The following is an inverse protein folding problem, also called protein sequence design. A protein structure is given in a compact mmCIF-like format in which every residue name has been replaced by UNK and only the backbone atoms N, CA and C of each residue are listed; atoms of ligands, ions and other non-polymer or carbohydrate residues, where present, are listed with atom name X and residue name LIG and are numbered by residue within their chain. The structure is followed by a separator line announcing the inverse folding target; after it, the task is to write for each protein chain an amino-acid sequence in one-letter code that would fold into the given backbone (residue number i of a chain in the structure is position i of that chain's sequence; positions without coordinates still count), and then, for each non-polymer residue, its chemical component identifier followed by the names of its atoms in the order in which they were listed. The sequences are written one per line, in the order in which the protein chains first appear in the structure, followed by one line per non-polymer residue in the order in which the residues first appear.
data_IF_429256639206
#
_entry.id   IF_429256639206
#
_cell.length_a   1.000
_cell.length_b   1.000
_cell.length_c   1.000
_cell.angle_alpha   90.00
_cell.angle_beta   90.00
_cell.angle_gamma   90.00
#
_symmetry.space_group_name_H-M   'P 1'
#
loop_
_entity.id
_entity.type
_entity.pdbx_description
1 polymer ?
#
# COMPACT_ATOMS: atom_id res chain seq x y z
N UNK A 1 25.83 6.87 -47.29
CA UNK A 1 25.02 5.72 -47.62
C UNK A 1 24.45 5.19 -46.24
N UNK A 2 23.91 5.49 -45.22
CA UNK A 2 23.88 4.53 -44.21
C UNK A 2 22.97 3.36 -44.75
N UNK A 3 23.21 2.06 -44.00
CA UNK A 3 23.17 0.66 -44.06
C UNK A 3 21.78 0.64 -43.29
N UNK A 4 20.80 -0.21 -43.75
CA UNK A 4 19.56 -0.43 -42.79
C UNK A 4 19.63 -1.28 -42.19
N UNK A 5 20.45 -2.39 -42.24
CA UNK A 5 20.11 -3.41 -41.63
C UNK A 5 20.61 -3.77 -40.58
N UNK A 6 21.54 -2.47 -39.80
CA UNK A 6 21.69 -2.95 -38.40
C UNK A 6 20.85 -2.66 -37.61
N UNK A 7 19.99 -3.60 -37.76
CA UNK A 7 18.12 -4.22 -36.15
C UNK A 7 19.25 -5.31 -35.60
N UNK A 8 20.28 -4.65 -34.95
CA UNK A 8 21.19 -5.64 -34.38
C UNK A 8 19.71 -6.26 -32.68
N UNK A 9 19.35 -6.73 -32.66
CA UNK A 9 18.74 -7.73 -31.49
C UNK A 9 18.63 -6.94 -30.54
N UNK A 10 16.98 -6.18 -30.33
CA UNK A 10 16.70 -5.76 -28.21
C UNK A 10 17.22 -6.58 -27.79
N UNK A 11 17.88 -6.27 -26.84
CA UNK A 11 18.20 -7.04 -25.91
C UNK A 11 16.93 -7.11 -25.17
N UNK A 12 16.82 -8.68 -24.93
CA UNK A 12 15.17 -9.10 -24.42
C UNK A 12 15.14 -8.66 -23.18
N UNK A 13 14.05 -7.05 -23.28
CA UNK A 13 13.25 -6.46 -22.49
C UNK A 13 14.08 -6.57 -20.72
N UNK A 14 14.57 -5.46 -20.12
CA UNK A 14 14.69 -5.69 -18.61
C UNK A 14 13.27 -4.63 -18.14
N UNK A 15 13.28 -4.97 -17.49
CA UNK A 15 13.10 -4.12 -15.71
C UNK A 15 12.03 -3.03 -15.71
N UNK A 16 11.18 -3.29 -15.90
CA UNK A 16 9.55 -2.62 -15.50
C UNK A 16 9.29 -3.08 -13.62
N UNK A 17 10.21 -4.63 -13.31
CA UNK A 17 9.71 -4.78 -12.33
C UNK A 17 10.06 -4.07 -10.76
N UNK A 18 11.57 -3.25 -10.85
CA UNK A 18 11.99 -2.36 -9.47
C UNK A 18 11.06 -1.46 -9.29
N UNK A 19 10.85 -0.52 -10.26
CA UNK A 19 10.21 0.57 -10.07
C UNK A 19 8.75 0.30 -9.82
N UNK A 20 8.36 -0.99 -10.63
CA UNK A 20 7.44 -1.67 -9.85
C UNK A 20 6.91 -2.00 -8.25
N UNK A 21 8.63 -2.23 -7.59
CA UNK A 21 8.73 -2.63 -6.37
C UNK A 21 8.64 -1.80 -5.61
N UNK A 22 9.34 -0.69 -5.92
CA UNK A 22 9.65 0.44 -5.17
C UNK A 22 8.39 1.11 -5.18
N UNK A 23 6.93 1.29 -5.59
CA UNK A 23 6.03 1.95 -5.96
C UNK A 23 5.22 0.57 -5.02
N UNK A 24 5.04 -0.43 -5.41
CA UNK A 24 3.95 -1.62 -4.65
C UNK A 24 4.07 -1.47 -3.41
N UNK A 25 5.48 -2.22 -2.68
CA UNK A 25 6.02 -2.47 -1.59
C UNK A 25 5.57 -0.83 -0.79
N UNK A 26 5.90 0.19 -1.01
CA UNK A 26 4.94 1.12 -0.20
C UNK A 26 3.35 1.36 -0.23
N UNK A 27 3.18 1.43 -1.34
CA UNK A 27 1.64 1.08 -1.33
C UNK A 27 0.74 -0.11 -1.17
N UNK A 28 1.69 -1.27 -0.90
CA UNK A 28 0.84 -2.25 -0.01
C UNK A 28 1.22 -1.98 1.58
N UNK A 29 2.05 -1.24 2.12
CA UNK A 29 1.74 -0.54 3.32
C UNK A 29 0.85 0.34 3.49
N UNK A 30 0.34 1.17 2.93
CA UNK A 30 -0.93 1.69 3.09
C UNK A 30 -2.35 1.03 3.18
N UNK A 31 -2.02 -0.66 2.27
CA UNK A 31 -3.18 -1.63 2.54
C UNK A 31 -2.72 -2.10 4.21
N UNK A 32 -2.02 -2.08 4.81
CA UNK A 32 -1.87 -2.52 5.79
C UNK A 32 -2.84 -2.17 6.91
N UNK A 33 -2.16 -0.93 6.88
CA UNK A 33 -3.29 0.28 8.46
C UNK A 33 -5.01 -0.30 7.92
N UNK A 34 -5.06 -0.75 6.49
CA UNK A 34 -6.87 -0.79 6.82
C UNK A 34 -6.94 -2.30 6.26
N UNK A 35 -6.18 -3.47 6.93
CA UNK A 35 -6.17 -4.33 6.91
C UNK A 35 -6.62 -5.27 7.96
N UNK A 36 -6.87 -6.74 8.13
CA UNK A 36 -6.99 -7.56 9.63
C UNK A 36 -6.14 -7.52 10.33
N UNK A 37 -5.87 -6.95 11.33
CA UNK A 37 -4.36 -6.78 12.21
C UNK A 37 -3.40 -8.16 12.07
N UNK A 38 -4.14 -9.08 12.02
CA UNK A 38 -3.10 -10.03 12.09
C UNK A 38 -2.66 -10.61 10.80
N UNK A 39 -3.22 -10.05 9.65
CA UNK A 39 -2.90 -9.96 8.63
C UNK A 39 -1.87 -9.27 7.71
N UNK A 40 -1.96 -7.51 8.46
CA UNK A 40 -1.14 -6.88 8.18
C UNK A 40 -0.12 -7.17 9.26
N UNK A 41 0.48 -8.02 10.28
CA UNK A 41 1.19 -8.20 11.09
C UNK A 41 2.26 -9.09 10.15
N UNK A 42 1.58 -10.23 9.40
CA UNK A 42 2.12 -11.00 8.71
C UNK A 42 3.03 -11.07 7.55
N UNK A 43 2.32 -9.80 7.25
CA UNK A 43 2.79 -9.17 5.73
C UNK A 43 3.52 -8.37 5.65
N UNK A 44 4.17 -7.33 6.99
CA UNK A 44 4.86 -6.18 7.56
C UNK A 44 6.11 -7.38 7.74
N UNK A 45 5.42 -8.60 8.60
CA UNK A 45 7.00 -9.74 8.69
C UNK A 45 7.56 -10.03 7.30
N UNK A 46 6.24 -10.13 6.06
CA UNK A 46 6.66 -10.83 4.90
C UNK A 46 7.68 -9.71 4.43
N UNK A 47 6.91 -8.62 4.36
CA UNK A 47 7.89 -7.41 3.83
C UNK A 47 9.26 -7.34 4.37
N UNK A 48 9.74 -7.06 5.85
CA UNK A 48 10.60 -7.03 6.34
C UNK A 48 11.60 -7.75 6.43
N UNK A 49 11.30 -9.63 6.30
CA UNK A 49 12.18 -10.99 5.57
C UNK A 49 12.85 -10.12 4.24
N UNK A 50 12.11 -9.85 3.43
CA UNK A 50 12.27 -9.72 2.20
C UNK A 50 13.35 -8.30 1.51
N UNK A 51 13.23 -7.30 2.51
CA UNK A 51 13.60 -6.64 2.68
C UNK A 51 15.54 -6.37 3.23
N UNK A 52 15.10 -7.68 4.40
CA UNK A 52 16.29 -8.17 4.84
C UNK A 52 17.32 -9.01 3.61
N UNK A 53 16.41 -10.12 3.41
CA UNK A 53 17.27 -10.56 2.17
C UNK A 53 17.91 -9.70 0.92
N UNK A 54 16.59 -9.08 0.63
CA UNK A 54 17.69 -7.76 0.05
C UNK A 54 18.76 -6.74 0.55
N UNK A 55 18.54 -6.10 1.38
CA UNK A 55 19.95 -5.95 2.11
C UNK A 55 21.06 -6.77 2.20
N UNK A 56 21.06 -7.92 2.58
CA UNK A 56 22.51 -9.11 2.58
C UNK A 56 22.88 -8.74 1.48
N UNK A 57 22.18 -9.43 -0.16
CA UNK A 57 22.36 -9.41 -1.33
C UNK A 57 22.69 -7.93 -2.01
N UNK A 58 22.50 -7.12 -1.31
CA UNK A 58 23.01 -5.91 -1.39
C UNK A 58 24.74 -5.23 -1.32
N UNK A 59 24.95 -5.81 0.04
CA UNK A 59 25.85 -5.66 0.69
C UNK A 59 27.20 -6.53 0.10
N UNK A 60 26.42 -7.79 -0.11
CA UNK A 60 27.29 -8.83 -0.99
C UNK A 60 27.53 -8.41 -2.26
N UNK A 61 27.04 -7.34 -2.98
CA UNK A 61 26.61 -6.90 -4.63
C UNK A 61 26.90 -5.29 -4.69
N UNK A 62 28.10 -4.90 -3.54
CA UNK A 62 28.07 -3.58 -3.40
C UNK A 62 28.58 -2.73 -4.61
N UNK A 63 29.19 -3.53 -5.27
CA UNK A 63 29.59 -3.30 -7.06
C UNK A 63 28.32 -2.49 -8.04
N UNK A 64 27.24 -3.07 -7.88
CA UNK A 64 25.85 -2.64 -8.11
C UNK A 64 25.77 -1.20 -7.79
N UNK A 65 26.27 -0.80 -7.27
CA UNK A 65 25.99 0.55 -6.71
C UNK A 65 27.17 1.63 -7.26
N UNK A 66 26.81 2.62 -7.47
CA UNK A 66 28.14 3.77 -7.43
C UNK A 66 28.43 4.27 -6.22
N UNK A 67 28.14 3.63 -5.25
CA UNK A 67 29.13 4.04 -4.11
C UNK A 67 28.18 2.96 -3.00
N UNK A 68 28.94 2.24 -2.07
CA UNK A 68 28.69 1.98 -0.77
C UNK A 68 27.50 2.11 -0.14
N UNK A 69 28.08 3.88 0.14
CA UNK A 69 27.14 4.84 0.95
C UNK A 69 25.65 5.27 0.10
N UNK A 70 25.80 4.93 -1.33
CA UNK A 70 24.56 5.07 -1.31
C UNK A 70 23.27 4.02 -1.21
N UNK A 71 24.13 2.54 -1.95
CA UNK A 71 23.21 1.14 -1.18
C UNK A 71 22.74 1.63 0.59
N UNK A 72 23.72 1.86 1.24
CA UNK A 72 23.24 1.79 2.67
C UNK A 72 22.54 2.95 2.41
N UNK A 73 22.49 4.21 2.31
CA UNK A 73 21.03 4.94 2.18
C UNK A 73 19.90 4.28 1.77
N UNK A 74 19.76 3.50 0.63
CA UNK A 74 18.10 2.98 0.61
C UNK A 74 18.36 1.93 1.64
N UNK A 75 19.05 1.00 2.01
CA UNK A 75 18.51 -0.17 3.43
C UNK A 75 18.12 0.73 4.26
N UNK A 76 18.71 1.35 5.15
CA UNK A 76 18.38 2.51 6.28
C UNK A 76 16.93 3.12 5.91
N UNK A 77 16.71 4.06 4.72
CA UNK A 77 15.73 4.23 4.39
C UNK A 77 14.13 2.84 4.41
N UNK A 78 14.65 1.56 3.50
CA UNK A 78 13.27 0.84 3.87
C UNK A 78 12.87 0.37 5.21
N UNK A 79 14.01 0.15 6.01
CA UNK A 79 13.77 -0.22 7.45
C UNK A 79 13.20 0.52 8.34
N UNK A 80 13.33 2.35 7.87
CA UNK A 80 13.17 3.41 8.92
C UNK A 80 11.08 2.91 8.27
N UNK A 81 10.91 2.66 6.87
CA UNK A 81 9.18 2.47 6.71
C UNK A 81 8.81 1.22 7.32
N UNK A 82 9.15 0.52 6.97
CA UNK A 82 9.31 -0.91 7.79
C UNK A 82 9.06 -0.36 9.48
N UNK A 83 9.76 0.36 10.04
CA UNK A 83 9.81 0.52 11.77
C UNK A 83 8.23 1.34 11.68
N UNK A 84 8.21 2.32 10.60
CA UNK A 84 6.47 3.40 10.40
C UNK A 84 5.84 2.83 10.58
N UNK A 85 5.37 1.52 9.86
CA UNK A 85 4.48 1.12 9.30
C UNK A 85 4.06 0.09 10.49
N UNK A 86 5.04 -0.78 11.42
CA UNK A 86 4.86 -1.53 12.88
C UNK A 86 4.38 -0.13 13.87
N UNK A 87 5.28 0.80 13.61
CA UNK A 87 4.85 1.55 14.58
C UNK A 87 3.37 2.04 14.49
N UNK A 88 2.97 2.52 13.35
CA UNK A 88 1.46 2.72 12.95
C UNK A 88 0.06 1.92 13.25
N UNK A 89 0.53 0.47 13.11
CA UNK A 89 0.14 -0.91 13.74
C UNK A 89 0.06 -0.80 15.08
N UNK A 90 0.83 -0.93 16.10
CA UNK A 90 1.09 -0.09 17.63
C UNK A 90 0.12 0.54 17.97
N UNK A 91 0.35 1.91 17.25
CA UNK A 91 -0.34 3.05 17.84
C UNK A 91 -1.81 2.80 17.33
N UNK A 92 -2.62 1.91 16.69
CA UNK A 92 -3.39 1.54 16.51
C UNK A 92 -4.23 0.74 17.42
N UNK A 93 -3.02 -0.14 17.90
CA UNK A 93 -3.45 -0.93 19.22
C UNK A 93 -3.50 -0.45 20.52
N UNK A 94 -2.80 0.72 20.65
CA UNK A 94 -2.32 1.49 21.90
C UNK A 94 -3.41 2.56 21.59
N UNK A 95 -4.01 2.86 23.09
CA UNK A 95 -4.76 4.14 23.01
C UNK A 95 -4.58 5.00 22.79
N UNK A 96 -3.65 5.59 21.51
CA UNK A 96 -3.06 6.96 21.30
C UNK A 96 -4.19 7.68 20.32
N UNK A 97 -3.93 9.24 20.43
CA UNK A 97 -5.56 9.84 19.51
C UNK A 97 -4.72 10.04 18.54
N UNK A 98 -3.59 9.26 17.77
CA UNK A 98 -2.60 10.27 16.48
C UNK A 98 -3.32 8.70 16.00
N UNK A 99 -3.85 9.63 14.46
CA UNK A 99 -4.60 8.70 13.50
C UNK A 99 -3.16 7.76 12.87
N UNK A 100 -3.09 6.70 12.64
CA UNK A 100 -2.35 5.43 12.27
C UNK A 100 -1.83 6.19 10.52
N UNK A 101 -3.07 6.37 9.70
CA UNK A 101 -3.07 7.01 8.36
C UNK A 101 -2.31 8.04 8.56
N UNK A 102 -2.04 8.78 8.96
CA UNK A 102 -1.22 9.89 9.09
C UNK A 102 0.03 9.72 9.22
N UNK A 103 0.60 9.12 10.08
CA UNK A 103 1.92 9.04 10.49
C UNK A 103 2.81 8.08 9.23
N UNK A 104 1.72 6.96 8.79
CA UNK A 104 1.97 6.49 7.70
C UNK A 104 1.90 7.02 6.78
N UNK A 105 1.55 8.36 6.22
CA UNK A 105 1.50 9.10 5.37
C UNK A 105 2.81 9.83 5.34
N UNK A 106 3.23 10.43 6.18
CA UNK A 106 4.47 11.72 6.91
C UNK A 106 5.54 10.65 6.19
N UNK A 107 6.18 9.17 6.78
CA UNK A 107 6.72 8.31 6.82
C UNK A 107 7.01 8.31 5.29
N UNK A 108 6.07 8.37 4.80
CA UNK A 108 5.80 7.84 2.96
C UNK A 108 6.53 9.15 2.02
N UNK A 109 6.20 10.10 2.65
CA UNK A 109 6.41 11.83 1.86
C UNK A 109 7.92 11.91 2.33
N UNK A 110 8.41 11.29 3.36
CA UNK A 110 9.58 11.56 3.80
C UNK A 110 10.59 10.31 2.72
N UNK A 111 10.16 9.36 2.51
CA UNK A 111 10.53 8.72 2.15
C UNK A 111 10.47 8.90 0.42
N UNK A 112 10.17 9.48 -0.13
CA UNK A 112 9.57 9.83 -1.56
C UNK A 112 11.02 10.98 -1.60
N UNK A 113 10.32 12.13 -0.42
CA UNK A 113 11.92 13.01 -0.47
C UNK A 113 13.60 12.46 -0.73
N UNK A 114 13.64 11.37 -0.21
CA UNK A 114 14.94 10.66 0.09
C UNK A 114 15.31 10.11 -1.15
N UNK A 115 14.29 9.42 -1.21
CA UNK A 115 14.64 8.63 -2.67
C UNK A 115 14.27 9.68 -3.85
N UNK A 116 13.95 10.70 -3.71
CA UNK A 116 13.67 11.51 -4.69
C UNK A 116 15.68 12.52 -5.07
N UNK A 117 15.95 12.49 -4.12
CA UNK A 117 17.41 13.27 -3.60
C UNK A 117 18.14 12.31 -4.42
N UNK A 118 18.04 10.90 -3.62
CA UNK A 118 19.05 9.91 -4.38
C UNK A 118 18.81 9.28 -5.90
N UNK A 119 17.79 9.38 -6.78
CA UNK A 119 17.52 9.43 -8.03
C UNK A 119 19.06 9.93 -9.14
N UNK A 120 19.21 11.54 -8.67
CA UNK A 120 19.86 11.62 -9.81
C UNK A 120 21.31 12.10 -9.09
N UNK A 121 21.57 11.25 -8.03
CA UNK A 121 22.85 11.06 -7.92
C UNK A 121 23.67 9.46 -7.84
N UNK A 122 22.44 8.30 -8.61
CA UNK A 122 22.58 7.49 -9.34
C UNK A 122 23.06 7.49 -10.56
N UNK A 123 24.47 6.63 -10.63
CA UNK A 123 25.06 6.19 -11.90
C UNK A 123 24.39 4.67 -12.21
N UNK A 124 24.21 4.92 -14.13
CA UNK A 124 23.40 3.61 -14.86
C UNK A 124 23.80 2.72 -13.99
N UNK A 125 22.98 1.98 -13.60
CA UNK A 125 23.15 0.70 -13.01
C UNK A 125 22.21 -0.07 -13.43
N UNK A 126 22.27 -1.50 -12.96
CA UNK A 126 21.30 -2.40 -13.27
C UNK A 126 19.99 -2.79 -12.06
N UNK A 127 19.60 -1.85 -10.99
CA UNK A 127 18.68 -2.24 -10.31
C UNK A 127 17.95 -1.48 -10.07
N UNK A 128 17.94 0.36 -9.28
CA UNK A 128 17.39 1.70 -9.18
C UNK A 128 17.46 2.63 -10.22
N UNK A 129 16.56 3.03 -10.76
CA UNK A 129 16.53 3.90 -11.64
C UNK A 129 15.60 3.73 -12.63
N UNK A 130 15.74 4.63 -13.61
CA UNK A 130 14.68 4.63 -14.93
C UNK A 130 15.13 3.70 -15.90
N UNK A 131 14.71 2.54 -16.09
CA UNK A 131 15.22 1.07 -16.63
C UNK A 131 14.17 1.42 -17.81
N UNK A 132 14.43 2.53 -18.73
CA UNK A 132 13.92 2.05 -20.30
C UNK A 132 15.15 1.49 -20.89
N UNK A 133 15.27 1.00 -21.75
CA UNK A 133 16.22 0.04 -22.71
C UNK A 133 16.96 1.77 -23.11
N UNK A 134 16.88 2.60 -23.68
CA UNK A 134 16.87 3.47 -23.91
C UNK A 134 17.58 4.84 -23.05
N UNK A 135 17.32 4.52 -21.42
CA UNK A 135 18.36 5.22 -20.60
C UNK A 135 19.27 4.53 -20.40
N UNK A 136 19.00 3.17 -20.19
CA UNK A 136 20.72 2.54 -19.78
C UNK A 136 21.83 2.08 -20.82
N UNK A 137 21.45 2.55 -22.07
CA UNK A 137 22.28 2.74 -23.27
C UNK A 137 23.18 3.82 -23.65
N UNK A 138 22.21 5.19 -22.82
CA UNK A 138 23.21 6.06 -22.70
C UNK A 138 23.19 7.16 -21.26
N UNK A 139 24.64 7.37 -21.51
CA UNK A 139 24.64 7.98 -19.72
C UNK A 139 24.12 9.56 -19.85
N UNK A 140 23.99 9.92 -20.96
CA UNK A 140 23.40 11.88 -21.21
C UNK A 140 21.85 11.46 -20.73
N UNK A 141 20.99 10.27 -21.37
CA UNK A 141 19.88 10.26 -21.16
C UNK A 141 19.54 9.86 -19.62
N UNK A 142 20.11 8.55 -19.17
CA UNK A 142 19.94 8.49 -17.33
C UNK A 142 20.26 9.33 -16.70
N UNK A 143 21.70 10.34 -16.70
CA UNK A 143 21.15 11.87 -15.96
C UNK A 143 20.12 12.52 -15.90
N UNK A 144 19.80 12.57 -17.32
CA UNK A 144 18.94 13.38 -17.44
C UNK A 144 17.20 12.94 -16.76
N UNK A 145 16.75 12.37 -17.31
CA UNK A 145 16.15 11.65 -16.73
C UNK A 145 15.86 11.52 -15.26
N UNK A 146 16.61 10.48 -14.66
CA UNK A 146 17.10 10.02 -13.44
C UNK A 146 17.26 11.86 -12.49
N UNK A 147 17.56 12.47 -12.89
CA UNK A 147 17.52 14.24 -12.22
C UNK A 147 16.28 14.52 -12.42
N UNK A 148 15.57 14.80 -13.19
CA UNK A 148 14.04 15.18 -13.59
C UNK A 148 13.26 14.48 -12.61
N UNK A 149 12.88 13.14 -12.63
CA UNK A 149 12.69 11.93 -11.77
C UNK A 149 12.63 12.50 -10.09
N UNK A 150 14.49 12.62 -9.96
CA UNK A 150 14.64 12.68 -8.60
C UNK A 150 13.78 14.14 -8.75
N UNK A 151 13.35 15.25 -8.90
CA UNK A 151 12.34 16.21 -8.87
C UNK A 151 11.41 16.27 -8.71
N UNK A 152 10.67 15.43 -9.29
CA UNK A 152 9.35 14.90 -9.61
C UNK A 152 8.90 13.77 -8.18
N UNK A 153 9.92 13.41 -7.54
CA UNK A 153 9.75 12.54 -6.39
C UNK A 153 9.45 13.52 -5.36
N UNK A 154 10.47 14.22 -5.28
CA UNK A 154 10.83 15.56 -4.21
C UNK A 154 9.48 15.95 -4.07
N UNK A 155 8.84 16.44 -5.00
CA UNK A 155 7.88 16.92 -5.22
C UNK A 155 6.63 16.83 -4.93
N UNK A 156 6.50 15.15 -4.99
CA UNK A 156 5.54 14.20 -4.78
C UNK A 156 5.21 13.77 -3.24
N UNK A 157 6.29 13.72 -2.48
CA UNK A 157 6.67 13.57 -1.43
C UNK A 157 6.06 14.95 -0.21
N UNK A 158 6.26 15.94 -1.06
CA UNK A 158 5.28 16.93 -0.66
C UNK A 158 4.29 17.05 -0.73
N UNK A 159 3.81 17.36 -2.01
CA UNK A 159 2.41 16.98 -1.93
C UNK A 159 1.97 15.90 -1.27
N UNK A 160 2.16 14.64 -1.13
CA UNK A 160 1.81 14.08 -0.11
C UNK A 160 1.74 14.33 1.74
N UNK A 161 2.28 15.22 1.65
CA UNK A 161 2.39 15.84 3.10
C UNK A 161 0.93 16.90 3.24
N UNK A 162 1.18 17.50 2.03
CA UNK A 162 0.27 18.55 1.85
C UNK A 162 -1.27 17.70 2.01
N UNK A 163 -1.16 16.56 1.09
CA UNK A 163 -2.66 16.06 1.04
C UNK A 163 -3.34 15.51 2.41
N UNK A 164 -2.35 15.35 3.35
CA UNK A 164 -2.94 15.44 4.86
C UNK A 164 -3.33 16.75 5.23
N UNK A 165 -3.09 17.71 5.03
CA UNK A 165 -3.91 18.61 5.27
C UNK A 165 -5.21 19.07 4.65
N UNK A 166 -5.68 18.89 3.58
CA UNK A 166 -6.45 19.01 2.82
C UNK A 166 -7.83 17.38 2.72
N UNK A 167 -7.33 16.36 3.36
CA UNK A 167 -8.09 15.56 3.67
C UNK A 167 -8.62 14.92 1.98
N UNK A 168 -7.50 14.82 0.99
CA UNK A 168 -8.08 14.68 0.04
C UNK A 168 -7.72 12.93 -0.83
N UNK A 169 -8.14 11.87 -0.44
CA UNK A 169 -7.63 10.73 -0.48
C UNK A 169 -7.52 10.07 -2.19
N UNK A 170 -8.32 10.36 -3.06
CA UNK A 170 -8.38 10.37 -4.25
C UNK A 170 -6.92 11.09 -5.11
N UNK A 171 -6.34 12.31 -4.19
CA UNK A 171 -5.35 13.21 -4.98
C UNK A 171 -3.41 12.27 -4.34
N UNK A 172 -3.52 11.35 -3.99
CA UNK A 172 -2.69 10.47 -3.21
C UNK A 172 -2.66 9.22 -4.32
N UNK A 173 -3.61 8.85 -4.99
CA UNK A 173 -3.91 7.56 -6.41
C UNK A 173 -3.09 8.28 -7.51
N UNK A 174 -3.66 10.00 -7.73
CA UNK A 174 -3.64 9.80 -8.81
C UNK A 174 -1.79 11.04 -8.88
N UNK A 175 -1.19 11.05 -7.49
CA UNK A 175 0.16 11.23 -7.30
C UNK A 175 1.05 9.93 -7.57
N UNK A 176 0.68 8.65 -7.04
CA UNK A 176 1.16 7.78 -7.66
C UNK A 176 1.47 7.50 -8.24
N UNK A 177 0.33 7.56 -9.77
CA UNK A 177 0.56 7.25 -10.83
C UNK A 177 1.24 8.31 -11.26
N UNK A 178 1.17 9.49 -11.51
CA UNK A 178 2.04 10.90 -11.86
C UNK A 178 3.72 10.24 -11.61
N UNK A 179 3.67 9.75 -10.30
CA UNK A 179 5.59 9.14 -9.61
C UNK A 179 5.73 8.24 -10.63
N UNK A 180 4.84 7.08 -10.75
CA UNK A 180 5.21 6.13 -11.69
C UNK A 180 5.04 6.10 -13.22
N UNK A 181 4.43 6.91 -13.76
CA UNK A 181 4.41 6.94 -15.43
C UNK A 181 4.98 8.48 -15.88
N UNK A 182 4.81 9.72 -14.79
CA UNK A 182 5.92 11.04 -15.80
C UNK A 182 7.35 10.57 -15.97
N UNK A 183 8.33 9.72 -15.11
CA UNK A 183 9.85 9.45 -15.23
C UNK A 183 10.03 8.39 -16.60
N UNK A 184 8.94 7.60 -16.83
CA UNK A 184 9.03 7.08 -18.06
C UNK A 184 8.80 7.21 -19.33
N UNK A 185 8.01 8.45 -19.19
CA UNK A 185 7.40 8.92 -19.93
C UNK A 185 8.71 10.49 -20.28
N UNK A 186 9.28 10.98 -19.82
CA UNK A 186 10.40 12.18 -19.57
C UNK A 186 11.97 11.32 -20.42
N UNK A 187 11.81 10.25 -20.04
CA UNK A 187 13.19 9.37 -20.56
C UNK A 187 12.94 9.03 -22.22
N UNK A 188 11.71 8.56 -22.09
CA UNK A 188 10.89 8.37 -23.85
C UNK A 188 10.75 9.62 -24.77
N UNK A 189 10.33 10.29 -24.16
CA UNK A 189 10.22 12.12 -24.84
C UNK A 189 12.63 12.48 -25.10
N UNK A 190 13.17 12.28 -24.16
CA UNK A 190 14.81 12.58 -24.11
C UNK A 190 15.53 11.47 -25.35
N UNK A 191 15.03 9.99 -25.59
CA UNK A 191 15.24 9.34 -26.62
C UNK A 191 14.69 9.76 -27.70
N UNK A 192 13.71 9.93 -27.82
CA UNK A 192 13.11 10.66 -29.45
C UNK A 192 13.50 11.59 -30.03
N UNK A 193 14.17 12.86 -28.53
CA UNK A 193 14.80 14.02 -29.05
C UNK A 193 16.09 13.58 -29.41
N UNK A 194 16.81 12.52 -29.18
CA UNK A 194 18.15 12.06 -29.25
C UNK A 194 18.55 11.70 -30.70
N UNK A 195 17.32 10.74 -30.94
CA UNK A 195 17.03 9.81 -32.03
C UNK A 195 16.86 11.28 -33.41
N UNK A 196 15.65 12.10 -33.52
CA UNK A 196 15.67 13.23 -34.20
C UNK A 196 16.64 13.89 -34.70
N UNK A 197 17.19 14.09 -33.90
CA UNK A 197 18.90 14.89 -33.82
C UNK A 197 20.07 14.31 -34.12
N UNK A 198 19.68 12.78 -34.19
CA UNK A 198 20.76 12.22 -34.81
C UNK A 198 22.30 11.89 -33.65
N UNK A 199 22.19 12.47 -32.13
CA UNK A 199 22.78 12.75 -31.65
C UNK A 199 23.07 11.10 -30.41
N UNK A 200 21.77 10.23 -31.08
CA UNK A 200 22.16 9.02 -29.95
C UNK A 200 23.10 8.20 -30.59
N UNK A 201 23.77 7.63 -29.20
CA UNK A 201 24.99 6.71 -29.32
C UNK A 201 24.60 5.64 -28.40
N UNK A 202 25.40 4.60 -28.23
CA UNK A 202 25.11 3.07 -27.42
C UNK A 202 26.10 3.55 -26.84
N UNK A 203 26.22 3.60 -24.94
CA UNK A 203 27.24 3.62 -24.49
C UNK A 203 27.27 1.99 -24.08
N UNK A 204 28.00 0.92 -24.67
CA UNK A 204 28.32 -0.25 -24.19
C UNK A 204 28.53 -0.73 -22.77
N UNK A 205 29.93 0.32 -22.52
CA UNK A 205 30.52 0.13 -21.15
C UNK A 205 29.24 0.60 -19.95
N UNK A 206 28.20 1.10 -20.30
CA UNK A 206 27.23 1.44 -19.09
C UNK A 206 26.03 0.12 -18.81
N UNK A 207 25.84 -0.68 -19.96
CA UNK A 207 25.08 -2.13 -19.45
C UNK A 207 25.99 -2.70 -18.50
N UNK A 208 25.07 -2.69 -17.39
CA UNK A 208 25.29 -3.66 -16.08
C UNK A 208 25.92 -5.04 -16.69
N UNK A 209 26.89 -5.06 -16.21
CA UNK A 209 27.38 -6.63 -15.91
C UNK A 209 26.35 -7.40 -15.29
N UNK A 210 26.01 -6.65 -14.18
CA UNK A 210 25.16 -8.14 -13.35
C UNK A 210 23.89 -7.63 -13.60
N UNK A 211 23.92 -8.98 -14.33
CA UNK A 211 22.49 -9.85 -14.99
C UNK A 211 21.94 -10.52 -13.62
N UNK A 212 21.04 -10.27 -13.40
CA UNK A 212 20.21 -11.01 -12.57
C UNK A 212 20.21 -12.61 -12.93
N UNK A 213 20.38 -13.77 -12.41
CA UNK A 213 20.33 -14.72 -12.76
C UNK A 213 19.71 -15.45 -12.96
N UNK A 214 18.97 -16.42 -13.49
CA UNK A 214 17.39 -16.73 -14.27
C UNK A 214 17.06 -17.02 -12.90
N UNK A 215 18.03 -17.90 -11.72
CA UNK A 215 17.04 -18.13 -10.75
C UNK A 215 16.57 -16.91 -9.39
N UNK A 216 17.13 -15.49 -9.88
CA UNK A 216 16.78 -14.00 -8.97
C UNK A 216 15.78 -13.70 -9.39
N UNK A 217 15.41 -13.87 -10.92
CA UNK A 217 14.07 -13.17 -11.88
C UNK A 217 13.07 -13.89 -11.27
N UNK A 218 13.16 -15.45 -11.35
CA UNK A 218 12.24 -15.95 -10.93
C UNK A 218 11.63 -15.84 -9.52
N UNK A 219 12.82 -15.49 -8.36
CA UNK A 219 12.42 -15.15 -6.99
C UNK A 219 11.77 -13.80 -7.30
N UNK A 220 11.90 -13.27 -8.11
CA UNK A 220 11.55 -11.95 -7.83
C UNK A 220 9.95 -12.07 -7.92
N UNK A 221 9.60 -12.87 -9.49
CA UNK A 221 8.69 -13.01 -9.48
C UNK A 221 7.39 -13.46 -8.85
N UNK A 222 7.83 -14.49 -8.37
CA UNK A 222 6.87 -15.50 -7.25
C UNK A 222 6.83 -14.76 -5.98
N UNK A 223 7.29 -13.89 -5.75
CA UNK A 223 7.58 -13.02 -4.40
C UNK A 223 6.16 -11.70 -4.82
N UNK A 224 6.51 -10.96 -6.22
CA UNK A 224 5.24 -10.41 -6.75
C UNK A 224 3.99 -11.10 -6.96
N UNK A 225 4.06 -11.98 -7.22
CA UNK A 225 2.60 -12.93 -7.62
C UNK A 225 2.30 -13.23 -6.38
N UNK A 226 3.18 -13.41 -5.00
CA UNK A 226 2.47 -14.12 -3.66
C UNK A 226 2.06 -12.77 -3.07
N UNK A 227 3.04 -11.62 -3.35
CA UNK A 227 2.26 -10.08 -2.84
C UNK A 227 1.00 -9.92 -3.32
N UNK A 228 0.68 -9.98 -4.94
CA UNK A 228 -0.57 -9.45 -5.43
C UNK A 228 -1.64 -10.74 -5.13
N UNK A 229 -1.76 -12.26 -4.96
CA UNK A 229 -2.35 -12.79 -4.23
C UNK A 229 -2.46 -12.63 -3.28
N UNK A 230 -1.95 -12.06 -2.05
CA UNK A 230 -2.44 -11.79 -1.17
C UNK A 230 -3.25 -10.40 -0.75
N UNK A 231 -2.91 -9.64 -1.46
CA UNK A 231 -3.50 -8.42 -1.12
C UNK A 231 -4.90 -8.97 -2.08
N UNK A 232 -5.06 -10.00 -3.29
CA UNK A 232 -6.54 -9.92 -3.89
C UNK A 232 -6.94 -10.68 -2.68
N UNK A 233 -6.57 -11.42 -2.33
CA UNK A 233 -7.38 -12.36 -1.38
C UNK A 233 -7.28 -11.45 -0.06
N UNK A 234 -7.01 -10.54 0.30
CA UNK A 234 -7.55 -9.70 1.64
C UNK A 234 -8.66 -8.89 0.82
N UNK A 235 -8.37 -7.97 -0.29
CA UNK A 235 -10.11 -7.66 -0.94
C UNK A 235 -10.96 -8.69 -1.25
N UNK A 236 -10.83 -9.49 -1.67
CA UNK A 236 -12.12 -10.82 -1.95
C UNK A 236 -12.64 -11.25 -0.44
N UNK A 237 -11.85 -11.48 0.49
CA UNK A 237 -11.86 -11.96 1.54
C UNK A 237 -12.61 -10.79 2.90
N UNK A 238 -12.49 -9.84 2.88
CA UNK A 238 -12.09 -7.95 3.20
C UNK A 238 -13.53 -8.02 3.21
N UNK A 239 -14.58 -8.20 2.05
CA UNK A 239 -15.78 -8.07 1.78
C UNK A 239 -17.47 -8.82 2.69
N UNK A 240 -17.27 -9.99 2.69
CA UNK A 240 -17.44 -10.74 3.15
C UNK A 240 -18.51 -10.56 4.47
N UNK A 241 -18.99 -9.78 4.82
CA UNK A 241 -19.77 -9.79 6.18
C UNK A 241 -21.64 -10.16 6.07
N UNK A 242 -22.36 -10.80 6.65
CA UNK A 242 -23.59 -10.77 6.25
C UNK A 242 -24.36 -10.56 7.98
N UNK A 243 -25.16 -10.31 7.43
CA UNK A 243 -26.26 -10.01 9.01
C UNK A 243 -27.82 -10.82 8.86
N UNK A 244 -28.04 -12.09 9.39
CA UNK A 244 -28.83 -12.52 8.78
C UNK A 244 -29.69 -12.94 10.29
N UNK A 245 -30.73 -12.20 10.30
CA UNK A 245 -31.87 -12.00 11.19
C UNK A 245 -31.92 -14.07 11.49
N UNK A 246 -32.10 -14.66 11.91
CA UNK A 246 -32.95 -15.75 12.69
C UNK A 246 -34.36 -16.02 13.12
N UNK A 247 -34.89 -17.01 13.41
CA UNK A 247 -36.02 -17.23 14.19
C UNK A 247 -35.95 -16.60 15.28
N UNK A 248 -35.03 -16.95 16.33
CA UNK A 248 -34.46 -16.48 17.49
C UNK A 248 -33.14 -16.44 17.68
N UNK A 249 -32.33 -16.23 17.06
CA UNK A 249 -31.21 -15.50 17.31
C UNK A 249 -30.97 -14.51 15.88
N UNK A 250 -30.01 -13.64 16.30
CA UNK A 250 -29.24 -12.83 15.22
C UNK A 250 -27.96 -13.01 14.88
N UNK A 251 -27.28 -13.59 13.79
CA UNK A 251 -26.44 -14.14 13.44
C UNK A 251 -25.68 -13.24 12.92
N UNK A 252 -24.45 -12.86 13.14
CA UNK A 252 -23.35 -11.88 12.14
C UNK A 252 -22.48 -12.46 12.10
N UNK A 253 -22.40 -12.82 10.36
CA UNK A 253 -20.85 -14.12 10.04
C UNK A 253 -19.91 -13.04 9.42
N UNK A 254 -18.89 -13.06 9.81
CA UNK A 254 -17.73 -12.21 9.06
C UNK A 254 -16.76 -13.14 8.67
N UNK A 255 -15.90 -13.07 7.51
CA UNK A 255 -14.78 -13.95 7.19
C UNK A 255 -13.76 -13.76 7.79
N UNK A 256 -13.61 -12.65 8.36
CA UNK A 256 -12.00 -11.81 8.86
C UNK A 256 -12.54 -11.22 10.47
N UNK A 257 -13.79 -11.18 10.99
CA UNK A 257 -13.86 -10.77 12.28
C UNK A 257 -14.48 -11.79 13.42
N UNK A 258 -14.63 -12.90 13.14
CA UNK A 258 -15.24 -13.91 13.80
C UNK A 258 -16.64 -13.86 13.41
N UNK A 259 -17.43 -14.92 13.79
CA UNK A 259 -18.94 -14.96 13.72
C UNK A 259 -19.87 -14.18 15.26
N UNK A 260 -20.60 -13.83 15.65
CA UNK A 260 -21.13 -13.88 16.60
C UNK A 260 -22.82 -14.10 16.44
N UNK A 261 -23.49 -14.67 17.45
CA UNK A 261 -24.16 -14.94 17.83
C UNK A 261 -25.08 -14.80 18.78
N UNK A 262 -26.27 -14.23 18.67
CA UNK A 262 -27.00 -13.11 19.82
C UNK A 262 -28.42 -13.79 19.93
N UNK A 263 -28.95 -14.45 20.93
CA UNK A 263 -30.46 -14.51 21.53
C UNK A 263 -31.07 -13.47 21.50
N UNK A 264 -32.28 -13.37 21.00
CA UNK A 264 -33.22 -11.99 21.22
C UNK A 264 -33.45 -11.30 22.35
N UNK A 265 -33.36 -13.09 23.42
CA UNK A 265 -33.55 -12.93 24.99
C UNK A 265 -33.09 -11.95 25.71
N UNK A 266 -31.63 -12.01 25.07
CA UNK A 266 -30.34 -11.22 25.54
C UNK A 266 -30.41 -9.66 25.05
N UNK A 267 -30.96 -9.44 24.25
CA UNK A 267 -30.95 -7.94 23.84
C UNK A 267 -31.93 -6.75 24.94
N UNK A 268 -31.20 -5.96 25.75
CA UNK A 268 -31.74 -5.23 26.71
C UNK A 268 -32.47 -4.08 25.96
N UNK A 269 -31.59 -3.16 24.82
CA UNK A 269 -32.04 -2.38 24.39
C UNK A 269 -31.64 -2.29 22.66
N UNK A 270 -32.37 -1.57 21.60
CA UNK A 270 -32.20 -1.38 20.70
C UNK A 270 -31.83 -0.12 19.86
N UNK A 271 -31.07 0.91 19.89
CA UNK A 271 -31.28 1.71 19.17
C UNK A 271 -30.31 2.34 17.79
N UNK A 272 -31.32 3.02 17.00
CA UNK A 272 -31.26 3.11 15.65
C UNK A 272 -30.39 4.58 15.99
N UNK A 273 -28.86 4.91 15.50
CA UNK A 273 -28.07 6.46 15.43
C UNK A 273 -27.55 6.40 13.93
N UNK A 274 -26.75 7.40 14.40
CA UNK A 274 -25.83 7.73 13.00
C UNK A 274 -24.71 7.65 13.57
N UNK A 275 -24.00 7.15 12.14
CA UNK A 275 -22.72 6.72 11.91
C UNK A 275 -21.77 7.58 12.96
N UNK A 276 -21.22 7.68 13.94
CA UNK A 276 -20.23 7.78 14.58
C UNK A 276 -18.65 7.10 14.58
N UNK A 277 -17.50 8.32 14.56
CA UNK A 277 -16.35 7.19 15.03
C UNK A 277 -16.05 6.54 15.44
N UNK A 278 -16.19 5.16 15.01
CA UNK A 278 -15.63 3.93 15.47
C UNK A 278 -14.56 4.11 16.99
N UNK A 279 -13.58 4.92 16.82
CA UNK A 279 -12.55 4.97 17.65
C UNK A 279 -11.70 3.92 17.34
N UNK A 280 -10.47 3.49 18.52
CA UNK A 280 -9.44 2.50 18.47
C UNK A 280 -9.63 1.52 17.82
N UNK A 281 -9.42 1.02 16.88
CA UNK A 281 -9.47 -0.66 16.42
C UNK A 281 -8.63 -1.61 17.19
N UNK A 282 -9.32 -2.35 18.30
CA UNK A 282 -8.11 -3.21 19.53
C UNK A 282 -7.87 -4.84 18.24
N UNK A 283 -9.12 -4.83 17.59
CA UNK A 283 -8.79 -6.12 16.72
C UNK A 283 -9.74 -6.39 15.70
N UNK A 284 -9.43 -6.44 14.25
CA UNK A 284 -10.69 -6.50 13.33
C UNK A 284 -10.05 -6.00 11.67
N UNK A 285 -10.82 -6.12 10.90
CA UNK A 285 -10.82 -5.05 9.38
C UNK A 285 -11.25 -4.10 9.79
N UNK A 286 -10.65 -2.69 8.84
CA UNK A 286 -11.15 -1.49 8.56
C UNK A 286 -10.66 -1.34 7.18
N UNK A 287 -11.47 -1.64 5.93
CA UNK A 287 -11.22 -0.90 4.90
C UNK A 287 -12.47 -0.74 4.04
N UNK A 288 -12.34 0.16 3.04
CA UNK A 288 -13.23 0.16 1.42
C UNK A 288 -14.27 0.68 2.56
N UNK A 289 -14.79 1.59 3.95
CA UNK A 289 -15.74 2.25 4.41
C UNK A 289 -16.13 0.87 4.91
N UNK A 290 -15.56 -0.33 5.69
CA UNK A 290 -16.36 -1.62 6.11
C UNK A 290 -15.42 -1.48 7.27
N UNK A 291 -15.91 -1.78 8.16
CA UNK A 291 -15.54 -1.65 9.77
C UNK A 291 -15.65 -3.59 10.21
N UNK A 292 -14.99 -4.15 10.47
CA UNK A 292 -15.44 -5.19 11.46
C UNK A 292 -14.72 -5.58 12.24
N UNK A 293 -15.05 -6.12 14.14
CA UNK A 293 -14.39 -6.51 14.49
C UNK A 293 -14.41 -5.88 15.82
N UNK A 294 -13.57 -5.78 16.59
CA UNK A 294 -13.34 -5.35 18.44
C UNK A 294 -12.49 -4.00 18.38
N UNK A 295 -13.76 -3.03 19.18
CA UNK A 295 -13.40 -1.47 19.27
C UNK A 295 -13.18 -1.06 20.42
N UNK A 296 -12.42 0.40 20.46
CA UNK A 296 -12.68 0.98 21.83
C UNK A 296 -12.74 2.22 22.15
N UNK A 297 -13.52 3.07 22.36
CA UNK A 297 -14.08 3.98 22.53
C UNK A 297 -14.26 4.73 23.82
N UNK A 298 -14.42 5.79 24.37
CA UNK A 298 -15.19 6.27 25.15
C UNK A 298 -16.34 6.49 25.85
N UNK A 299 -17.41 5.95 24.83
CA UNK A 299 -18.54 5.78 24.90
C UNK A 299 -19.29 4.47 25.09
N UNK A 300 -18.88 3.60 24.48
CA UNK A 300 -18.98 2.26 24.43
C UNK A 300 -17.86 1.06 25.51
N UNK A 301 -17.03 2.16 25.28
CA UNK A 301 -15.47 1.10 26.31
C UNK A 301 -14.84 0.13 25.23
N UNK A 302 -15.29 -1.18 25.66
CA UNK A 302 -14.99 -2.38 24.40
C UNK A 302 -16.34 -2.33 23.92
N UNK A 303 -16.23 -2.86 22.39
CA UNK A 303 -17.22 -3.04 22.04
C UNK A 303 -17.55 -3.91 20.55
N UNK A 304 -18.25 -4.49 20.08
CA UNK A 304 -18.00 -5.29 18.58
C UNK A 304 -18.77 -4.51 17.86
N UNK A 305 -17.91 -4.32 16.28
CA UNK A 305 -18.51 -3.11 15.60
C UNK A 305 -18.66 -4.73 14.34
N UNK A 306 -19.68 -4.02 13.18
CA UNK A 306 -20.09 -4.69 11.87
C UNK A 306 -20.60 -3.63 11.48
N UNK A 307 -20.11 -2.38 10.47
CA UNK A 307 -20.86 -1.59 9.94
C UNK A 307 -20.00 -1.55 8.30
N UNK A 308 -20.76 -1.74 7.46
CA UNK A 308 -20.81 -1.31 6.26
C UNK A 308 -20.71 0.46 6.15
N UNK A 309 -21.03 0.96 4.66
CA UNK A 309 -21.04 2.37 4.49
C UNK A 309 -22.39 2.76 4.66
N UNK A 310 -23.12 2.44 5.25
CA UNK A 310 -24.18 2.76 5.74
C UNK A 310 -23.85 5.01 6.65
N UNK A 311 -24.69 5.35 6.61
CA UNK A 311 -24.40 6.59 7.36
C UNK A 311 -25.38 6.64 8.56
N UNK A 312 -25.91 5.44 8.86
CA UNK A 312 -26.84 4.62 10.13
C UNK A 312 -26.26 3.46 10.54
N UNK A 313 -26.12 3.46 11.92
CA UNK A 313 -25.94 2.24 13.09
C UNK A 313 -26.80 1.88 13.77
N UNK A 314 -26.81 0.56 13.70
CA UNK A 314 -27.61 -0.34 15.20
C UNK A 314 -27.23 -0.14 16.13
N UNK A 315 -27.17 0.35 17.34
CA UNK A 315 -26.85 -0.02 18.53
C UNK A 315 -27.38 -0.78 19.08
N UNK A 316 -26.91 -2.57 19.67
CA UNK A 316 -27.62 -3.27 20.33
C UNK A 316 -26.74 -3.66 21.68
N UNK A 317 -26.96 -3.34 22.66
CA UNK A 317 -26.88 -4.03 24.00
C UNK A 317 -27.68 -4.95 24.61
N UNK A 318 -26.60 -5.86 24.82
CA UNK A 318 -26.63 -7.23 25.59
C UNK A 318 -26.11 -7.00 27.09
N UNK A 319 -26.25 -8.45 27.62
CA UNK A 319 -25.39 -8.18 28.99
C UNK A 319 -24.30 -8.27 29.22
N UNK A 320 -23.28 -8.90 28.16
CA UNK A 320 -21.93 -8.87 28.12
C UNK A 320 -21.20 -8.26 27.27
N UNK A 321 -21.97 -7.65 26.48
CA UNK A 321 -21.56 -6.56 25.00
C UNK A 321 -22.13 -5.98 24.37
N UNK A 322 -21.57 -4.39 24.03
CA UNK A 322 -22.20 -3.56 23.33
C UNK A 322 -22.16 -4.23 21.42
N UNK A 323 -22.47 -4.41 20.81
CA UNK A 323 -22.30 -4.96 19.18
C UNK A 323 -23.37 -3.78 18.47
N UNK A 324 -22.46 -2.75 17.49
CA UNK A 324 -22.67 -2.12 17.04
C UNK A 324 -22.86 -2.22 15.61
N UNK A 325 -23.96 -2.10 15.04
CA UNK A 325 -23.91 -3.19 13.19
C UNK A 325 -24.62 -2.09 12.05
N UNK A 326 -24.26 -2.32 11.02
CA UNK A 326 -24.77 -1.64 10.28
C UNK A 326 -24.90 -2.15 8.45
N UNK A 327 -25.49 -1.86 7.72
CA UNK A 327 -25.68 -2.45 6.07
C UNK A 327 -24.95 -1.06 5.58
N UNK A 328 -24.34 -1.96 3.96
CA UNK A 328 -24.15 -1.42 3.10
C UNK A 328 -25.07 -0.12 2.91
N UNK A 329 -26.43 0.40 2.79
CA UNK A 329 -27.59 1.48 2.62
C UNK A 329 -27.79 1.97 3.66
N UNK A 330 -28.60 2.98 3.86
CA UNK A 330 -29.22 3.74 4.83
C UNK A 330 -30.61 3.00 4.60
N UNK A 331 -31.29 2.23 3.57
CA UNK A 331 -32.76 2.17 3.65
C UNK A 331 -32.39 0.76 3.98
N UNK A 332 -31.30 -0.05 4.04
CA UNK A 332 -31.26 -1.38 4.37
C UNK A 332 -30.82 -1.51 5.68
N UNK A 333 -30.11 -0.71 6.42
CA UNK A 333 -29.91 -0.55 7.57
C UNK A 333 -31.42 -0.46 8.85
N UNK A 334 -32.22 0.53 8.17
CA UNK A 334 -33.68 0.68 8.60
C UNK A 334 -34.47 -0.61 8.87
N UNK A 335 -34.16 -1.15 7.36
CA UNK A 335 -35.63 -2.49 7.13
C UNK A 335 -34.72 -3.36 8.31
N UNK A 336 -33.30 -3.25 8.73
CA UNK A 336 -32.86 -4.91 9.26
C UNK A 336 -33.04 -4.13 10.95
N UNK A 337 -32.98 -3.02 10.87
CA UNK A 337 -33.82 -2.17 12.21
C UNK A 337 -35.32 -2.88 12.56
N UNK A 338 -35.91 -2.43 11.87
CA UNK A 338 -37.34 -2.56 12.21
C UNK A 338 -37.44 -3.98 12.31
N UNK A 339 -37.01 -4.93 11.57
CA UNK A 339 -36.90 -6.45 11.76
C UNK A 339 -36.87 -6.63 13.07
N UNK A 340 -35.77 -5.98 13.86
CA UNK A 340 -35.30 -6.76 15.11
C UNK A 340 -36.08 -6.08 16.22
N UNK A 341 -36.75 -4.87 16.15
CA UNK A 341 -37.86 -4.09 16.64
C UNK A 341 -38.96 -5.45 16.69
N UNK A 342 -39.46 -5.75 15.20
CA UNK A 342 -40.44 -6.94 15.67
C UNK A 342 -39.86 -8.14 16.82
N UNK A 343 -38.78 -8.59 16.13
CA UNK A 343 -38.47 -10.03 17.22
C UNK A 343 -37.40 -10.09 18.26
N UNK A 344 -37.82 -8.54 19.15
CA UNK A 344 -37.10 -8.42 20.39
C UNK A 344 -38.30 -8.05 21.09
N UNK A 345 -39.28 -7.59 20.49
CA UNK A 345 -40.81 -7.47 21.53
C UNK A 345 -41.13 -9.28 21.30
#
# INVERSE_FOLDING_TARGET
MNNPNNRSSLPSRPLLVTELVLVVLPAASIFMTEGPFQMSILLSCLIGFLTWIFGLWTLKNAKAFSSARTGNRFLILIILMEYGAILSLLASAGQTRVDALSITTLALGLLFIVIGNLLGKLSPNSFIGIRTTWALENRENWNYSSRISGIIWVIGGLLCWLSLIFKMPFAGFILILILAFAPLLISYMKYREQVRTGTWKKDLDLLPSCSLGKTGKIMIWIVTIITIVLVAAMIIFGKNYEIRPGSDQLSIRSTLAGNVQIPYKDIESLELKDAQDPGNRDWGYAAFGIDLGHYSNTEYGRYLRYTGQSPLVIEIRTRDETIVCSLDSKEKTEQLFDRLQQKTK
#
